data_IF_893467067403
#
_entry.id   IF_893467067403
#
_cell.length_a   1.000
_cell.length_b   1.000
_cell.length_c   1.000
_cell.angle_alpha   90.00
_cell.angle_beta   90.00
_cell.angle_gamma   90.00
#
_symmetry.space_group_name_H-M   'P 1'
#
loop_
_entity.id
_entity.type
_entity.pdbx_description
1 polymer ?
#
# COMPACT_ATOMS: atom_id res chain seq x y z
N UNK A 1 -4.96 -50.51 13.91
CA UNK A 1 -5.47 -49.17 13.04
C UNK A 1 -5.01 -50.25 11.92
N UNK A 2 -6.26 -50.73 10.93
CA UNK A 2 -6.45 -51.04 9.96
C UNK A 2 -6.47 -50.55 8.86
N UNK A 3 -5.40 -50.86 7.73
CA UNK A 3 -5.41 -50.29 6.69
C UNK A 3 -5.52 -51.14 5.66
N UNK A 4 -6.78 -50.95 5.32
CA UNK A 4 -7.28 -50.96 3.69
C UNK A 4 -8.91 -51.25 3.76
N UNK A 5 -9.17 -49.98 2.55
CA UNK A 5 -10.50 -49.96 1.84
C UNK A 5 -10.46 -48.39 1.04
N UNK A 6 -9.54 -48.62 -0.17
CA UNK A 6 -9.27 -47.63 -1.13
C UNK A 6 -10.83 -48.18 -1.88
N UNK A 7 -11.85 -47.56 -2.10
CA UNK A 7 -12.83 -47.98 -3.36
C UNK A 7 -12.62 -47.33 -4.77
N UNK A 8 -12.28 -47.34 -5.84
CA UNK A 8 -11.86 -46.79 -6.87
C UNK A 8 -13.18 -46.13 -7.69
N UNK A 9 -14.27 -46.16 -7.00
CA UNK A 9 -15.65 -46.03 -7.72
C UNK A 9 -16.43 -44.66 -6.80
N UNK A 10 -15.89 -44.66 -6.32
CA UNK A 10 -16.14 -43.16 -5.18
C UNK A 10 -16.05 -42.01 -6.21
N UNK A 11 -17.70 -42.00 -7.12
CA UNK A 11 -17.51 -40.41 -7.93
C UNK A 11 -17.17 -39.27 -6.79
N UNK A 12 -16.98 -38.05 -7.97
CA UNK A 12 -16.42 -36.61 -7.39
C UNK A 12 -16.79 -36.30 -6.39
N UNK A 13 -16.36 -36.30 -5.39
CA UNK A 13 -17.21 -35.53 -3.65
C UNK A 13 -17.68 -34.46 -4.09
N UNK A 14 -19.45 -34.68 -3.61
CA UNK A 14 -20.15 -33.51 -3.52
C UNK A 14 -19.55 -32.26 -2.86
N UNK A 15 -19.69 -31.46 -3.58
CA UNK A 15 -19.07 -29.64 -3.12
C UNK A 15 -19.51 -29.77 -1.90
N UNK A 16 -19.36 -30.26 -0.91
CA UNK A 16 -19.30 -29.50 0.16
C UNK A 16 -19.24 -27.76 0.57
N UNK A 17 -20.71 -27.22 0.64
CA UNK A 17 -21.22 -25.68 0.55
C UNK A 17 -20.12 -25.32 1.71
N UNK A 18 -19.70 -23.25 1.44
CA UNK A 18 -18.66 -23.20 1.96
C UNK A 18 -18.93 -22.91 3.32
N UNK A 19 -17.68 -23.36 4.10
CA UNK A 19 -17.21 -22.86 5.37
C UNK A 19 -17.65 -21.58 5.37
N UNK A 20 -18.06 -21.17 6.67
CA UNK A 20 -18.07 -20.11 7.43
C UNK A 20 -18.65 -18.73 7.08
N UNK A 21 -19.90 -18.13 6.66
CA UNK A 21 -19.66 -16.64 7.05
C UNK A 21 -18.72 -15.94 7.31
N UNK A 22 -17.59 -14.89 7.06
CA UNK A 22 -16.53 -14.40 6.91
C UNK A 22 -17.06 -13.49 8.51
N UNK A 23 -16.66 -13.53 9.49
CA UNK A 23 -16.86 -12.60 10.10
C UNK A 23 -16.73 -10.97 9.72
N UNK A 24 -17.71 -10.43 9.35
CA UNK A 24 -17.95 -9.33 8.86
C UNK A 24 -16.59 -8.49 8.65
N UNK A 25 -16.79 -7.10 7.78
CA UNK A 25 -16.11 -6.45 7.49
C UNK A 25 -15.30 -5.95 8.90
N UNK A 26 -14.24 -5.60 9.27
CA UNK A 26 -13.78 -5.19 10.41
C UNK A 26 -14.41 -3.54 10.62
N UNK A 27 -15.31 -3.27 11.94
CA UNK A 27 -16.09 -2.41 11.34
C UNK A 27 -14.71 -0.96 11.33
N UNK A 28 -15.06 -0.10 10.41
CA UNK A 28 -13.73 0.78 10.40
C UNK A 28 -13.66 2.20 11.75
N UNK A 29 -12.31 2.46 11.81
CA UNK A 29 -12.42 3.25 13.13
C UNK A 29 -13.03 4.56 12.76
N UNK A 30 -14.15 4.51 14.00
CA UNK A 30 -14.95 5.74 13.78
C UNK A 30 -14.22 6.90 14.19
N UNK A 31 -13.23 7.92 14.42
CA UNK A 31 -13.01 8.88 15.44
C UNK A 31 -14.11 9.58 16.26
N UNK A 32 -14.01 8.78 17.33
CA UNK A 32 -14.35 9.17 18.75
C UNK A 32 -14.38 11.19 19.02
N UNK A 33 -15.62 11.74 19.34
CA UNK A 33 -15.00 13.10 20.45
C UNK A 33 -14.13 13.13 21.31
N UNK A 34 -13.25 11.67 21.83
CA UNK A 34 -12.33 11.43 22.57
C UNK A 34 -11.54 11.26 21.76
N UNK A 35 -10.87 11.04 20.73
CA UNK A 35 -9.81 10.68 20.02
C UNK A 35 -9.27 11.81 18.91
N UNK A 36 -10.19 13.33 18.80
CA UNK A 36 -9.12 14.20 18.42
C UNK A 36 -10.21 15.44 19.44
N UNK A 37 -8.96 16.02 19.93
CA UNK A 37 -9.01 17.11 20.99
C UNK A 37 -8.28 18.54 20.27
N UNK A 38 -8.96 19.19 20.70
CA UNK A 38 -8.34 20.92 20.16
C UNK A 38 -8.74 21.67 21.50
N UNK A 39 -8.16 22.49 21.34
CA UNK A 39 -7.93 23.74 22.67
C UNK A 39 -7.26 23.73 23.45
N UNK A 40 -6.39 24.49 23.97
CA UNK A 40 -5.78 25.38 24.87
C UNK A 40 -5.55 26.48 24.06
N UNK A 41 -6.07 27.60 24.97
CA UNK A 41 -6.15 28.68 24.34
C UNK A 41 -5.13 29.64 25.24
N UNK A 42 -3.73 30.41 23.93
CA UNK A 42 -3.77 31.78 24.79
C UNK A 42 -5.01 32.82 24.23
N UNK A 43 -5.38 33.25 25.75
CA UNK A 43 -6.17 34.43 25.23
C UNK A 43 -5.86 35.48 24.43
N UNK A 44 -6.89 35.93 23.41
CA UNK A 44 -6.37 37.03 22.43
C UNK A 44 -6.07 38.35 23.41
N UNK A 45 -4.65 38.52 23.69
CA UNK A 45 -4.43 39.61 24.26
C UNK A 45 -3.48 38.97 25.98
N UNK A 46 -2.98 37.94 25.82
CA UNK A 46 -2.23 37.20 26.52
C UNK A 46 -0.64 38.01 26.42
N UNK A 47 -0.31 39.08 26.79
CA UNK A 47 0.70 39.63 26.78
C UNK A 47 1.69 38.79 27.91
N UNK A 48 3.02 38.17 27.39
CA UNK A 48 3.61 37.31 27.97
C UNK A 48 3.91 37.43 29.56
N UNK A 49 3.42 36.74 30.54
CA UNK A 49 3.62 37.66 31.71
C UNK A 49 5.44 37.47 31.92
N UNK A 50 5.88 38.82 32.51
CA UNK A 50 7.41 38.79 33.00
C UNK A 50 7.72 37.92 34.00
N UNK A 51 8.85 36.98 33.44
CA UNK A 51 8.91 35.98 34.28
C UNK A 51 9.52 36.57 35.88
N UNK A 52 9.55 34.80 36.80
CA UNK A 52 9.01 35.92 38.03
C UNK A 52 10.75 36.34 38.72
N UNK A 53 10.94 37.05 39.12
CA UNK A 53 11.67 38.09 39.47
C UNK A 53 12.19 37.65 40.98
N UNK A 54 13.25 37.16 41.13
CA UNK A 54 13.67 36.73 42.51
C UNK A 54 13.05 37.79 43.64
N UNK A 55 12.85 37.31 44.71
CA UNK A 55 12.64 38.21 46.17
C UNK A 55 13.53 39.05 46.46
N UNK A 56 12.62 40.48 46.90
CA UNK A 56 13.20 41.41 47.53
C UNK A 56 11.91 42.16 48.52
N UNK A 57 12.23 42.03 49.98
CA UNK A 57 11.88 42.70 51.11
C UNK A 57 10.61 44.01 51.02
N UNK A 58 9.98 43.68 51.99
CA UNK A 58 9.02 44.59 52.11
C UNK A 58 9.76 46.32 52.68
N UNK A 59 8.80 47.61 52.26
CA UNK A 59 9.52 48.63 52.36
C UNK A 59 8.29 49.59 52.36
N UNK A 60 7.63 50.09 53.63
CA UNK A 60 5.79 50.29 53.75
C UNK A 60 5.75 51.76 53.82
N UNK A 61 6.59 52.19 52.90
CA UNK A 61 6.48 53.83 52.49
C UNK A 61 6.01 54.18 51.20
N UNK A 62 5.01 54.22 50.96
CA UNK A 62 4.60 54.99 49.31
C UNK A 62 4.14 56.30 49.11
N UNK A 63 4.42 57.33 49.15
CA UNK A 63 3.76 58.54 48.35
C UNK A 63 3.96 58.82 47.24
N UNK A 64 2.29 59.02 46.58
CA UNK A 64 2.58 59.17 44.96
C UNK A 64 3.80 60.39 44.16
N UNK A 65 4.14 60.09 43.18
CA UNK A 65 4.71 61.22 42.11
C UNK A 65 5.19 60.54 40.80
N UNK A 66 4.52 60.73 39.87
CA UNK A 66 4.57 60.06 38.62
C UNK A 66 5.77 61.31 37.90
N UNK A 67 6.58 60.16 36.97
CA UNK A 67 7.50 60.96 36.02
C UNK A 67 6.77 60.52 34.59
N UNK A 68 7.09 60.90 33.50
CA UNK A 68 6.72 60.77 32.23
C UNK A 68 7.42 59.35 31.55
N UNK A 69 6.26 58.45 30.97
CA UNK A 69 6.66 57.83 29.66
C UNK A 69 8.22 57.84 28.98
N UNK A 70 9.28 56.92 29.08
CA UNK A 70 9.89 56.60 28.04
C UNK A 70 9.73 55.86 26.89
N UNK A 71 10.23 56.33 25.83
CA UNK A 71 10.28 55.70 24.38
C UNK A 71 9.71 54.04 24.70
N UNK A 72 9.23 53.79 24.02
CA UNK A 72 9.13 52.26 23.39
C UNK A 72 10.42 51.20 22.72
N UNK A 73 11.39 50.60 23.24
CA UNK A 73 12.07 49.68 22.66
C UNK A 73 11.16 48.99 21.74
N UNK A 74 11.31 48.68 20.80
CA UNK A 74 11.03 47.68 19.87
C UNK A 74 11.07 46.27 20.34
N UNK A 75 9.94 44.82 20.14
CA UNK A 75 10.30 43.99 20.98
C UNK A 75 11.61 43.34 19.99
N UNK A 76 12.77 43.21 20.99
CA UNK A 76 13.82 42.06 20.29
C UNK A 76 13.44 40.66 19.81
N UNK A 77 13.09 40.28 18.79
CA UNK A 77 13.44 39.23 18.07
C UNK A 77 14.12 38.55 18.37
N UNK A 78 14.12 37.33 18.70
CA UNK A 78 15.10 36.47 18.70
C UNK A 78 16.01 36.17 17.32
N UNK A 79 17.14 36.35 17.14
CA UNK A 79 17.62 36.48 15.71
C UNK A 79 17.33 35.30 14.95
N UNK A 80 16.48 35.06 14.45
CA UNK A 80 16.18 34.13 12.95
C UNK A 80 17.55 33.34 12.61
N UNK A 81 17.54 32.08 13.14
CA UNK A 81 19.21 31.28 12.77
C UNK A 81 18.72 31.94 11.15
N UNK A 82 20.27 32.21 10.23
CA UNK A 82 20.52 32.39 9.00
C UNK A 82 20.21 30.92 8.06
N UNK A 83 19.35 31.36 6.99
CA UNK A 83 19.16 30.30 6.17
C UNK A 83 20.24 29.46 5.85
N UNK A 84 20.59 28.30 6.07
CA UNK A 84 21.65 27.64 5.85
C UNK A 84 21.96 27.45 4.40
N UNK A 85 22.65 28.18 3.61
CA UNK A 85 22.84 28.13 2.33
C UNK A 85 23.71 27.16 2.66
N UNK A 86 22.85 25.95 1.45
CA UNK A 86 23.87 25.09 0.31
C UNK A 86 23.97 23.78 0.35
N UNK A 87 23.27 22.85 0.00
CA UNK A 87 23.60 21.72 0.13
C UNK A 87 24.13 21.71 -1.81
N UNK A 88 25.37 21.62 -1.80
CA UNK A 88 25.82 21.18 -3.14
C UNK A 88 24.97 20.62 -4.45
N UNK A 89 24.17 20.89 -5.02
CA UNK A 89 23.93 19.73 -6.28
C UNK A 89 25.07 20.01 -7.14
N UNK A 90 25.77 19.44 -6.95
CA UNK A 90 26.82 18.60 -7.87
C UNK A 90 27.39 17.11 -7.63
N UNK A 91 26.59 16.22 -7.63
CA UNK A 91 26.74 14.65 -7.40
C UNK A 91 26.25 13.82 -7.96
N UNK A 92 25.01 14.09 -8.65
CA UNK A 92 24.12 13.28 -8.97
C UNK A 92 24.42 12.18 -10.40
N UNK A 93 25.12 13.30 -11.28
CA UNK A 93 25.41 13.10 -12.55
C UNK A 93 26.43 12.05 -12.62
N UNK A 94 27.32 11.56 -11.76
CA UNK A 94 28.21 10.94 -11.84
C UNK A 94 28.05 9.52 -11.47
N UNK A 95 26.87 9.39 -10.85
CA UNK A 95 26.41 7.54 -10.32
C UNK A 95 25.57 7.08 -11.57
N UNK A 96 24.79 8.11 -12.25
CA UNK A 96 23.59 7.43 -13.47
C UNK A 96 25.08 7.44 -14.65
N UNK A 97 25.88 8.04 -15.16
CA UNK A 97 27.17 7.21 -16.02
C UNK A 97 27.59 6.37 -15.62
N UNK A 98 28.07 6.10 -14.22
CA UNK A 98 28.75 4.50 -13.92
C UNK A 98 27.48 3.36 -13.88
N UNK A 99 26.58 3.57 -13.60
CA UNK A 99 25.27 2.27 -14.03
C UNK A 99 25.06 2.27 -15.10
N UNK A 100 24.94 2.93 -16.12
CA UNK A 100 24.45 2.72 -18.00
C UNK A 100 26.05 1.77 -18.34
N UNK A 101 27.37 2.61 -18.14
CA UNK A 101 28.26 1.60 -18.27
C UNK A 101 28.82 0.29 -17.84
N UNK A 102 28.47 0.11 -16.63
CA UNK A 102 28.28 -1.49 -16.14
C UNK A 102 27.42 -2.19 -16.93
N UNK A 103 25.67 -1.68 -17.21
CA UNK A 103 24.95 -2.85 -17.96
C UNK A 103 25.27 -2.69 -18.92
N UNK A 104 25.74 -1.95 -20.15
CA UNK A 104 26.14 -1.59 -21.46
C UNK A 104 27.38 -2.93 -21.58
N UNK A 105 27.77 -3.16 -20.49
CA UNK A 105 29.28 -4.11 -20.91
C UNK A 105 29.26 -5.42 -20.48
N UNK A 106 27.95 -5.37 -19.72
CA UNK A 106 27.41 -6.89 -18.65
C UNK A 106 27.02 -7.91 -19.80
N UNK A 107 25.76 -7.15 -20.57
CA UNK A 107 24.83 -7.70 -21.42
C UNK A 107 25.89 -8.42 -22.56
N UNK A 108 26.74 -7.67 -23.46
CA UNK A 108 27.80 -8.28 -24.31
C UNK A 108 28.33 -9.31 -24.23
N UNK A 109 28.71 -9.76 -22.42
CA UNK A 109 29.23 -11.04 -22.39
C UNK A 109 28.72 -12.04 -22.17
N UNK A 110 27.57 -12.18 -22.13
CA UNK A 110 26.95 -13.35 -21.74
C UNK A 110 26.44 -13.92 -23.00
N UNK A 111 26.29 -13.48 -24.18
CA UNK A 111 25.68 -14.20 -25.40
C UNK A 111 26.40 -15.12 -26.15
N UNK A 112 27.94 -15.53 -25.81
CA UNK A 112 28.98 -16.37 -26.39
C UNK A 112 28.94 -17.48 -25.73
N UNK A 113 28.26 -18.14 -25.04
CA UNK A 113 28.97 -19.31 -23.68
C UNK A 113 27.96 -20.31 -23.47
N UNK A 114 26.73 -20.75 -24.61
CA UNK A 114 26.33 -21.87 -24.76
C UNK A 114 25.82 -22.11 -25.95
N UNK A 115 27.25 -23.20 -26.09
CA UNK A 115 27.38 -24.22 -27.38
C UNK A 115 27.18 -25.28 -26.59
N UNK A 116 25.72 -26.11 -26.88
CA UNK A 116 26.11 -27.33 -26.35
C UNK A 116 27.01 -28.01 -27.08
N UNK A 117 27.91 -28.50 -26.73
CA UNK A 117 28.92 -29.62 -27.26
C UNK A 117 27.71 -31.27 -27.43
N UNK A 118 28.21 -31.59 -28.11
CA UNK A 118 27.77 -32.82 -28.68
C UNK A 118 29.09 -33.63 -28.18
N UNK A 119 28.59 -34.97 -27.17
CA UNK A 119 29.23 -35.96 -26.93
C UNK A 119 29.99 -37.01 -28.13
N UNK A 120 31.10 -37.05 -27.86
CA UNK A 120 31.47 -37.67 -29.36
C UNK A 120 31.21 -39.37 -28.75
N UNK A 121 30.99 -40.55 -29.62
CA UNK A 121 31.28 -41.97 -30.18
C UNK A 121 31.77 -42.98 -28.86
N UNK A 122 30.89 -43.81 -29.24
CA UNK A 122 31.54 -45.62 -29.74
C UNK A 122 30.87 -45.96 -30.56
N UNK A 123 31.24 -46.07 -31.83
CA UNK A 123 31.33 -47.57 -32.57
C UNK A 123 32.16 -48.70 -31.92
N UNK A 124 30.70 -49.47 -31.95
CA UNK A 124 31.02 -50.96 -31.73
C UNK A 124 30.55 -52.00 -32.87
N UNK A 125 31.04 -52.23 -34.28
CA UNK A 125 30.96 -53.04 -34.97
C UNK A 125 30.65 -54.45 -34.13
N UNK A 126 29.16 -55.20 -34.27
CA UNK A 126 29.45 -56.56 -34.09
C UNK A 126 28.43 -57.77 -35.38
N UNK A 127 28.94 -58.15 -35.39
CA UNK A 127 28.38 -58.78 -36.98
C UNK A 127 27.51 -60.30 -36.70
N UNK A 128 26.67 -60.49 -37.42
CA UNK A 128 25.85 -61.46 -37.85
C UNK A 128 24.66 -62.32 -37.13
N UNK A 129 23.99 -63.06 -37.97
CA UNK A 129 22.80 -63.87 -37.43
C UNK A 129 21.50 -63.33 -37.31
N UNK A 130 20.28 -63.81 -38.28
CA UNK A 130 19.56 -64.92 -38.69
C UNK A 130 18.37 -64.59 -38.37
N UNK A 131 17.65 -65.10 -38.89
CA UNK A 131 16.23 -65.68 -38.69
C UNK A 131 15.42 -65.89 -38.17
N UNK A 132 14.24 -64.98 -38.43
CA UNK A 132 12.79 -65.23 -38.37
C UNK A 132 11.98 -65.07 -37.29
N UNK A 133 10.74 -64.21 -37.04
CA UNK A 133 9.74 -64.63 -36.40
C UNK A 133 8.80 -63.00 -36.93
N UNK A 134 8.00 -63.43 -38.14
CA UNK A 134 6.78 -62.33 -38.06
C UNK A 134 6.07 -63.01 -37.09
N UNK A 135 5.57 -61.79 -35.99
CA UNK A 135 4.55 -61.85 -34.84
C UNK A 135 4.09 -60.34 -35.03
N UNK A 136 2.87 -60.43 -35.18
CA UNK A 136 1.92 -59.50 -35.36
C UNK A 136 1.72 -58.66 -34.46
N UNK A 137 2.39 -57.97 -33.57
CA UNK A 137 2.44 -57.29 -32.57
C UNK A 137 1.16 -55.92 -32.77
N UNK A 138 0.04 -56.15 -31.84
CA UNK A 138 -0.65 -55.41 -32.01
C UNK A 138 -0.98 -54.13 -31.56
N UNK A 139 -1.16 -53.07 -32.56
CA UNK A 139 -0.81 -52.18 -32.73
C UNK A 139 -1.02 -51.00 -31.59
N UNK A 140 -0.82 -50.84 -30.06
CA UNK A 140 -1.15 -50.35 -29.15
C UNK A 140 -1.35 -49.54 -29.88
N UNK A 141 -2.63 -48.59 -30.05
CA UNK A 141 -3.80 -47.45 -30.22
C UNK A 141 -3.11 -46.60 -28.64
N UNK A 142 -1.79 -46.08 -28.56
CA UNK A 142 -1.84 -45.10 -27.65
C UNK A 142 -3.19 -43.77 -27.89
N UNK A 143 -3.70 -44.27 -26.37
CA UNK A 143 -5.24 -43.61 -25.96
C UNK A 143 -4.83 -42.21 -25.81
N UNK A 144 -4.97 -41.58 -26.81
CA UNK A 144 -4.55 -40.25 -26.61
C UNK A 144 -5.54 -39.27 -25.58
N UNK A 145 -4.62 -39.66 -24.36
CA UNK A 145 -5.49 -39.04 -22.97
C UNK A 145 -5.72 -37.59 -23.65
N UNK A 146 -6.66 -36.70 -24.30
CA UNK A 146 -7.24 -35.76 -24.08
C UNK A 146 -6.88 -34.76 -22.58
N UNK A 147 -5.32 -33.94 -23.07
CA UNK A 147 -5.52 -33.13 -22.30
C UNK A 147 -6.89 -32.66 -21.22
N UNK A 148 -6.86 -32.49 -20.16
CA UNK A 148 -8.30 -31.87 -19.86
C UNK A 148 -8.04 -30.44 -19.91
N UNK A 149 -9.39 -29.38 -20.19
CA UNK A 149 -9.21 -28.14 -20.89
C UNK A 149 -9.80 -27.86 -19.50
N UNK A 150 -9.29 -27.16 -18.66
CA UNK A 150 -10.38 -26.67 -17.12
C UNK A 150 -11.00 -25.25 -17.56
N UNK A 151 -9.98 -24.68 -18.54
CA UNK A 151 -10.60 -23.22 -19.28
C UNK A 151 -11.85 -23.65 -20.02
N UNK A 152 -12.07 -24.55 -20.54
CA UNK A 152 -13.36 -25.58 -21.57
C UNK A 152 -14.71 -25.99 -20.52
N UNK A 153 -13.92 -26.45 -19.31
CA UNK A 153 -15.46 -26.65 -18.28
C UNK A 153 -15.48 -25.71 -17.29
N UNK A 154 -14.91 -24.88 -16.73
CA UNK A 154 -15.12 -24.02 -15.41
C UNK A 154 -16.33 -23.53 -15.55
N UNK A 155 -17.11 -23.09 -14.57
CA UNK A 155 -17.79 -21.89 -14.85
C UNK A 155 -17.27 -20.71 -13.72
N UNK A 156 -18.96 -19.84 -13.51
CA UNK A 156 -18.07 -18.69 -12.53
C UNK A 156 -18.31 -19.28 -10.99
N UNK A 157 -17.26 -18.84 -10.44
CA UNK A 157 -16.80 -19.19 -8.97
C UNK A 157 -15.66 -20.36 -8.86
N UNK A 158 -15.42 -21.26 -10.05
CA UNK A 158 -14.40 -22.37 -9.96
C UNK A 158 -13.57 -21.40 -9.27
N UNK A 159 -12.48 -22.22 -9.02
CA UNK A 159 -10.98 -21.47 -8.55
C UNK A 159 -9.62 -22.30 -9.59
N UNK A 160 -8.53 -21.59 -9.58
CA UNK A 160 -7.59 -22.43 -10.23
C UNK A 160 -6.16 -22.34 -9.32
N UNK A 161 -5.50 -22.77 -9.60
CA UNK A 161 -3.90 -22.29 -9.21
C UNK A 161 -2.86 -22.27 -10.64
N UNK A 162 -2.56 -21.37 -11.29
CA UNK A 162 -1.80 -20.69 -11.97
C UNK A 162 -0.17 -21.08 -11.74
N UNK A 163 0.30 -22.12 -12.46
CA UNK A 163 1.60 -22.41 -12.01
C UNK A 163 2.29 -22.27 -13.62
N UNK A 164 1.91 -21.12 -14.33
CA UNK A 164 2.82 -20.68 -15.47
C UNK A 164 3.08 -19.55 -15.45
N UNK A 165 2.88 -18.55 -16.02
CA UNK A 165 2.82 -17.23 -16.16
C UNK A 165 2.04 -16.46 -16.32
N UNK A 166 1.67 -15.11 -16.80
CA UNK A 166 0.84 -14.32 -16.68
C UNK A 166 -0.01 -13.97 -18.81
N UNK A 167 1.53 -15.07 -19.56
CA UNK A 167 1.34 -14.76 -20.96
C UNK A 167 1.16 -16.29 -21.34
N UNK A 168 1.72 -17.20 -20.39
CA UNK A 168 1.89 -18.75 -20.76
C UNK A 168 0.92 -19.62 -19.52
N UNK A 169 -0.31 -19.48 -19.18
CA UNK A 169 -1.23 -19.90 -17.96
C UNK A 169 -1.12 -21.22 -18.16
N UNK A 170 -0.92 -21.93 -16.75
CA UNK A 170 -0.86 -23.43 -16.82
C UNK A 170 -1.99 -23.65 -15.17
N UNK A 171 -3.18 -23.44 -16.00
CA UNK A 171 -4.38 -24.09 -15.26
C UNK A 171 -4.59 -25.28 -14.37
N UNK A 172 -4.62 -25.14 -12.63
CA UNK A 172 -5.16 -26.46 -12.49
C UNK A 172 -5.97 -26.15 -11.15
N UNK A 173 -7.21 -26.78 -10.88
CA UNK A 173 -8.79 -26.77 -10.30
C UNK A 173 -8.39 -26.62 -9.54
N UNK A 174 -8.44 -25.33 -8.16
CA UNK A 174 -7.88 -25.57 -7.00
C UNK A 174 -9.28 -25.35 -5.90
N UNK A 175 -9.14 -25.54 -4.96
CA UNK A 175 -10.09 -24.72 -3.65
C UNK A 175 -9.85 -23.25 -3.38
N UNK A 176 -10.53 -22.58 -3.52
CA UNK A 176 -10.51 -21.45 -3.38
C UNK A 176 -9.74 -20.49 -2.21
N UNK A 177 -9.29 -19.65 -1.94
CA UNK A 177 -8.76 -19.08 -0.64
C UNK A 177 -7.66 -18.04 -1.49
N UNK A 178 -7.10 -18.03 -0.47
CA UNK A 178 -5.42 -16.97 -0.45
C UNK A 178 -4.43 -18.00 -1.68
N UNK A 179 -4.00 -17.11 -2.78
CA UNK A 179 -3.33 -17.69 -3.71
C UNK A 179 -3.39 -18.37 -5.15
N UNK A 180 -5.22 -18.21 -4.89
CA UNK A 180 -5.88 -18.94 -6.03
C UNK A 180 -6.85 -17.81 -6.96
N UNK A 181 -6.82 -18.21 -8.54
CA UNK A 181 -7.34 -17.49 -8.70
C UNK A 181 -9.42 -18.07 -9.40
N UNK A 182 -9.96 -16.37 -9.01
CA UNK A 182 -11.47 -16.89 -9.22
C UNK A 182 -12.11 -16.58 -10.32
N UNK A 183 -12.82 -17.75 -11.21
CA UNK A 183 -13.63 -17.03 -12.28
C UNK A 183 -14.68 -16.45 -11.99
N UNK A 184 -14.43 -14.84 -12.21
CA UNK A 184 -15.52 -13.87 -11.80
C UNK A 184 -16.45 -13.55 -13.16
N UNK A 185 -16.21 -14.01 -14.12
CA UNK A 185 -16.60 -13.49 -15.29
C UNK A 185 -16.08 -14.76 -16.63
N UNK A 186 -17.93 -15.09 -17.48
CA UNK A 186 -16.71 -16.29 -18.78
C UNK A 186 -17.56 -15.53 -19.99
N UNK A 187 -16.37 -15.01 -20.99
CA UNK A 187 -17.38 -13.93 -22.10
C UNK A 187 -17.04 -15.99 -23.06
N UNK A 188 -18.60 -15.88 -23.59
CA UNK A 188 -18.52 -17.32 -24.70
C UNK A 188 -17.76 -16.11 -26.32
N UNK A 189 -17.94 -17.15 -26.98
CA UNK A 189 -18.01 -17.03 -28.67
C UNK A 189 -17.00 -16.64 -29.06
N UNK A 190 -15.81 -16.33 -28.39
CA UNK A 190 -14.23 -15.49 -28.39
C UNK A 190 -13.52 -16.23 -27.81
N UNK A 191 -12.17 -15.60 -28.04
CA UNK A 191 -10.32 -16.17 -28.07
C UNK A 191 -9.88 -14.86 -27.58
N UNK A 192 -10.69 -13.84 -27.69
CA UNK A 192 -10.25 -12.65 -27.17
C UNK A 192 -9.92 -11.81 -25.58
N UNK A 193 -8.60 -12.20 -25.17
CA UNK A 193 -8.31 -11.99 -24.17
C UNK A 193 -8.83 -10.57 -23.37
N UNK A 194 -8.96 -9.46 -24.76
CA UNK A 194 -9.24 -8.13 -23.91
C UNK A 194 -10.46 -7.99 -23.49
N UNK A 195 -11.57 -8.84 -24.05
CA UNK A 195 -13.02 -8.93 -23.28
C UNK A 195 -12.65 -8.67 -21.65
N UNK A 196 -11.64 -8.58 -21.29
CA UNK A 196 -11.85 -8.62 -19.79
C UNK A 196 -11.20 -7.37 -19.28
N UNK A 197 -10.94 -6.83 -19.92
CA UNK A 197 -10.20 -5.42 -19.47
C UNK A 197 -10.82 -4.43 -18.86
N UNK A 198 -12.06 -4.22 -18.54
CA UNK A 198 -12.85 -3.66 -18.52
C UNK A 198 -13.37 -3.56 -16.81
N UNK A 199 -12.79 -4.59 -16.29
CA UNK A 199 -13.36 -5.53 -15.20
C UNK A 199 -11.85 -5.09 -14.30
N UNK A 200 -12.35 -4.13 -13.67
CA UNK A 200 -11.23 -4.27 -12.34
C UNK A 200 -10.55 -5.16 -11.48
N UNK A 201 -11.21 -6.03 -11.19
CA UNK A 201 -10.20 -7.16 -10.08
C UNK A 201 -9.84 -7.92 -11.10
N UNK A 202 -10.25 -7.93 -12.65
CA UNK A 202 -9.46 -8.98 -13.19
C UNK A 202 -7.77 -9.25 -13.30
N UNK A 203 -7.28 -10.54 -13.04
CA UNK A 203 -5.63 -9.79 -12.82
C UNK A 203 -5.29 -10.76 -13.91
N UNK A 204 -5.75 -11.64 -14.63
CA UNK A 204 -5.58 -13.04 -15.60
C UNK A 204 -6.72 -13.26 -16.68
N UNK A 205 -6.80 -13.03 -17.66
CA UNK A 205 -7.75 -13.92 -18.59
C UNK A 205 -6.90 -14.97 -19.32
N UNK A 206 -7.44 -16.26 -19.94
CA UNK A 206 -7.24 -17.14 -20.66
C UNK A 206 -8.49 -17.67 -21.21
N UNK A 207 -7.87 -18.30 -22.58
CA UNK A 207 -9.16 -18.58 -23.29
C UNK A 207 -8.71 -19.94 -24.06
N UNK A 208 -10.29 -20.67 -24.56
CA UNK A 208 -10.45 -22.04 -24.22
C UNK A 208 -10.51 -21.63 -26.25
N UNK A 209 -9.55 -21.99 -26.97
CA UNK A 209 -10.39 -22.43 -28.82
C UNK A 209 -11.21 -23.33 -29.03
N UNK A 210 -10.97 -24.50 -27.94
CA UNK A 210 -11.81 -25.85 -28.62
C UNK A 210 -13.52 -25.11 -28.16
N UNK A 211 -13.76 -24.82 -27.33
CA UNK A 211 -14.50 -24.15 -26.30
C UNK A 211 -14.66 -22.76 -26.65
N UNK A 212 -14.37 -21.59 -27.75
CA UNK A 212 -14.59 -20.65 -27.86
C UNK A 212 -14.86 -19.85 -26.47
N UNK A 213 -14.10 -19.91 -25.71
CA UNK A 213 -14.68 -18.91 -24.84
C UNK A 213 -13.05 -18.24 -23.63
N UNK A 214 -13.75 -17.63 -23.19
CA UNK A 214 -12.60 -16.61 -22.09
C UNK A 214 -12.80 -16.44 -21.02
N UNK A 215 -12.38 -17.23 -19.86
CA UNK A 215 -12.21 -17.04 -18.45
C UNK A 215 -11.76 -15.64 -17.99
N UNK A 216 -12.67 -14.80 -17.38
CA UNK A 216 -11.91 -13.53 -16.43
C UNK A 216 -11.24 -13.74 -15.10
N UNK A 217 -10.43 -14.00 -14.58
CA UNK A 217 -9.97 -14.28 -13.79
C UNK A 217 -9.07 -13.35 -12.38
N UNK A 218 -10.13 -13.47 -11.05
CA UNK A 218 -9.66 -12.48 -9.57
C UNK A 218 -9.02 -13.48 -9.55
N UNK A 219 -7.63 -12.83 -8.70
CA UNK A 219 -6.37 -13.44 -8.01
C UNK A 219 -7.26 -12.83 -6.46
N UNK A 220 -6.94 -13.95 -5.61
CA UNK A 220 -6.94 -13.52 -3.84
C UNK A 220 -5.43 -13.79 -3.39
N UNK A 221 -4.88 -12.64 -3.13
CA UNK A 221 -3.94 -12.19 -2.30
C UNK A 221 -3.76 -12.73 -1.00
N UNK A 222 -4.90 -12.34 -0.49
CA UNK A 222 -5.31 -12.83 1.35
C UNK A 222 -6.61 -13.52 1.47
N UNK A 223 -6.70 -14.03 2.14
CA UNK A 223 -8.23 -14.80 2.27
C UNK A 223 -9.48 -13.78 3.28
N UNK A 224 -10.41 -13.23 2.98
CA UNK A 224 -11.13 -12.22 2.62
C UNK A 224 -10.47 -10.49 3.43
N UNK A 225 -9.56 -10.27 2.02
CA UNK A 225 -8.56 -9.00 1.48
C UNK A 225 -9.42 -8.88 0.15
N UNK A 226 -10.04 -7.76 0.16
CA UNK A 226 -10.36 -7.24 -0.46
C UNK A 226 -10.33 -5.94 -1.25
N UNK A 227 -9.29 -5.05 -0.72
CA UNK A 227 -8.20 -4.19 -0.82
C UNK A 227 -7.23 -4.38 -2.08
N UNK A 228 -7.22 -5.25 -2.17
CA UNK A 228 -5.77 -6.07 -3.28
C UNK A 228 -6.20 -5.34 -4.69
N UNK A 229 -8.00 -5.43 -5.01
CA UNK A 229 -8.42 -4.91 -5.77
C UNK A 229 -8.66 -3.52 -5.68
N UNK A 230 -8.27 -2.79 -4.65
CA UNK A 230 -9.13 -1.33 -4.70
C UNK A 230 -8.69 -0.31 -5.52
N UNK A 231 -9.28 -0.06 -6.08
CA UNK A 231 -8.68 1.60 -7.32
C UNK A 231 -8.63 2.91 -6.51
N UNK A 232 -8.00 3.54 -7.32
CA UNK A 232 -7.52 5.08 -7.27
C UNK A 232 -8.87 5.50 -6.70
N UNK A 233 -9.19 6.06 -6.00
CA UNK A 233 -9.98 7.23 -5.04
C UNK A 233 -10.94 6.37 -4.12
N UNK A 234 -10.77 4.90 -3.95
CA UNK A 234 -11.01 4.11 -3.27
C UNK A 234 -10.79 4.46 -1.82
N UNK A 235 -11.50 3.52 -0.89
CA UNK A 235 -11.18 3.87 0.71
C UNK A 235 -11.09 2.52 1.24
N UNK A 236 -9.75 1.98 1.89
CA UNK A 236 -9.48 0.76 2.38
C UNK A 236 -9.22 1.00 3.98
N UNK A 237 -9.54 0.05 4.86
CA UNK A 237 -9.04 0.14 6.15
C UNK A 237 -8.32 -1.53 6.65
N UNK A 238 -7.20 -1.41 7.66
CA UNK A 238 -6.98 -2.77 7.93
C UNK A 238 -6.06 -2.23 9.01
N UNK A 239 -5.64 -3.33 9.59
CA UNK A 239 -4.69 -2.98 10.74
C UNK A 239 -3.50 -3.00 10.09
N UNK A 240 -2.31 -2.45 10.81
CA UNK A 240 -0.84 -2.45 10.54
C UNK A 240 -0.03 -3.37 10.91
N UNK A 241 -0.50 -4.66 11.02
CA UNK A 241 -0.32 -6.12 11.40
C UNK A 241 0.31 -6.57 9.97
N UNK A 242 1.77 -6.67 9.89
CA UNK A 242 1.87 -7.32 8.30
C UNK A 242 1.09 -8.55 8.20
N UNK A 243 0.82 -8.86 6.71
CA UNK A 243 -0.34 -9.88 6.45
C UNK A 243 -1.45 -10.20 7.24
N UNK A 244 -2.47 -9.31 7.33
CA UNK A 244 -3.68 -9.32 8.03
C UNK A 244 -4.36 -8.81 6.79
N UNK A 245 -5.61 -8.96 6.53
CA UNK A 245 -6.46 -8.37 5.34
C UNK A 245 -6.98 -7.47 5.45
N UNK A 246 -6.77 -6.44 4.63
CA UNK A 246 -7.35 -4.80 4.31
C UNK A 246 -8.69 -5.48 3.76
N UNK A 247 -9.63 -4.18 3.55
CA UNK A 247 -10.84 -4.06 2.99
C UNK A 247 -11.32 -2.86 2.48
N UNK A 248 -11.99 -2.68 1.61
CA UNK A 248 -12.64 -1.68 1.26
C UNK A 248 -13.73 -1.09 1.94
N UNK A 249 -13.68 -0.02 2.29
CA UNK A 249 -14.68 0.70 3.38
C UNK A 249 -15.40 1.73 2.55
N UNK A 250 -16.18 2.17 3.11
CA UNK A 250 -16.45 3.49 3.10
C UNK A 250 -15.84 5.03 3.19
N UNK A 251 -15.59 5.78 2.71
CA UNK A 251 -14.45 7.10 2.77
C UNK A 251 -15.25 8.10 3.92
N UNK A 252 -14.52 7.74 4.66
CA UNK A 252 -15.03 8.72 6.49
C UNK A 252 -13.48 8.54 7.13
N UNK A 253 -13.76 9.63 8.02
CA UNK A 253 -12.23 10.08 9.13
C UNK A 253 -12.03 9.02 9.25
N UNK A 254 -10.93 8.28 9.64
CA UNK A 254 -9.73 7.75 9.63
C UNK A 254 -9.57 6.41 8.91
N UNK A 255 -10.12 6.34 7.81
CA UNK A 255 -9.98 5.48 7.18
C UNK A 255 -9.00 5.91 5.57
N UNK A 256 -7.96 5.16 4.70
CA UNK A 256 -7.11 5.27 3.52
C UNK A 256 -7.77 5.73 2.57
N UNK A 257 -7.51 6.42 1.83
CA UNK A 257 -7.77 6.82 0.71
C UNK A 257 -6.36 6.53 -0.50
N UNK A 258 -7.40 5.47 -1.21
CA UNK A 258 -5.79 4.93 -2.35
C UNK A 258 -5.35 6.49 -3.37
N UNK A 259 -4.35 6.42 -3.01
CA UNK A 259 -4.12 7.42 -4.11
C UNK A 259 -3.65 7.49 -4.98
N UNK A 260 -3.08 5.89 -5.22
CA UNK A 260 -2.09 5.41 -6.52
C UNK A 260 -2.04 4.47 -5.94
N UNK A 261 -1.81 2.90 -7.32
CA UNK A 261 -1.82 1.99 -7.00
C UNK A 261 -0.61 1.54 -7.95
N UNK A 262 0.33 0.78 -7.41
CA UNK A 262 1.20 0.38 -8.42
C UNK A 262 1.20 -1.29 -8.72
N UNK A 263 0.97 -1.44 -10.19
CA UNK A 263 1.03 -3.03 -10.39
C UNK A 263 2.79 -3.34 -10.89
N UNK A 264 2.89 -4.55 -10.41
CA UNK A 264 4.14 -5.39 -10.41
C UNK A 264 5.39 -4.66 -9.31
N UNK A 265 4.86 -4.31 -8.47
CA UNK A 265 5.88 -3.78 -7.44
C UNK A 265 5.36 -4.32 -6.02
N UNK A 266 6.23 -4.41 -5.29
CA UNK A 266 5.55 -4.59 -3.29
C UNK A 266 6.50 -4.35 -2.61
N UNK A 267 7.36 -3.28 -3.24
CA UNK A 267 7.69 -1.89 -2.21
C UNK A 267 6.92 -0.49 -2.05
N UNK A 268 6.74 0.08 -1.11
CA UNK A 268 6.16 1.50 -0.98
C UNK A 268 7.12 2.31 -1.58
N UNK A 269 8.32 2.25 -1.82
CA UNK A 269 9.28 2.70 -2.49
C UNK A 269 8.95 3.64 -3.45
N UNK A 270 8.00 2.27 -4.23
CA UNK A 270 7.18 2.86 -5.71
C UNK A 270 6.21 4.08 -5.68
N UNK A 271 5.98 4.36 -4.17
CA UNK A 271 4.76 5.73 -4.29
C UNK A 271 5.22 6.88 -4.71
N UNK A 272 4.91 7.34 -4.73
CA UNK A 272 5.03 9.10 -5.49
C UNK A 272 5.50 9.91 -4.37
N UNK A 273 6.37 10.59 -4.45
CA UNK A 273 6.71 11.58 -3.31
C UNK A 273 5.03 12.69 -3.18
N UNK A 274 3.80 12.28 -3.10
CA UNK A 274 2.76 13.05 -2.94
C UNK A 274 2.88 13.93 -1.57
N UNK A 275 2.24 15.04 -1.16
CA UNK A 275 2.06 15.39 0.07
C UNK A 275 1.61 14.91 0.99
N UNK A 276 0.37 13.65 0.09
CA UNK A 276 -0.48 12.71 0.90
C UNK A 276 -0.49 11.70 1.27
N UNK A 277 1.11 11.29 0.65
CA UNK A 277 0.90 9.72 1.06
C UNK A 277 1.68 9.73 2.29
N UNK A 278 1.22 8.94 3.44
CA UNK A 278 1.34 8.34 4.80
C UNK A 278 1.51 6.87 4.73
N UNK A 279 1.05 6.19 4.43
CA UNK A 279 1.25 4.69 4.62
C UNK A 279 1.24 3.69 2.38
N UNK A 280 1.58 2.69 3.73
CA UNK A 280 1.72 1.93 2.15
C UNK A 280 1.26 0.48 2.45
N UNK A 281 0.35 -0.25 1.52
CA UNK A 281 0.22 -1.52 1.76
C UNK A 281 0.85 -2.32 0.58
N UNK A 282 1.64 -3.23 0.70
CA UNK A 282 2.45 -3.91 -0.34
C UNK A 282 1.57 -5.41 -0.25
N UNK A 283 1.60 -5.98 -1.13
CA UNK A 283 1.21 -7.51 -1.86
C UNK A 283 2.31 -8.11 -2.40
N UNK A 284 2.97 -8.72 -1.78
CA UNK A 284 4.00 -9.49 -3.02
C UNK A 284 3.19 -10.98 -2.24
N UNK A 285 3.90 -11.74 -3.90
CA UNK A 285 3.35 -12.74 -4.46
C UNK A 285 4.35 -13.72 -4.74
N UNK A 286 3.84 -14.70 -5.00
CA UNK A 286 4.93 -16.00 -5.63
C UNK A 286 5.65 -15.61 -7.49
N UNK A 287 4.37 -14.49 -8.14
CA UNK A 287 4.67 -14.10 -9.38
C UNK A 287 4.59 -12.20 -9.12
N UNK A 288 5.64 -11.96 -10.07
CA UNK A 288 5.99 -10.55 -9.68
C UNK A 288 4.84 -9.60 -10.60
N UNK A 289 3.69 -10.21 -11.48
CA UNK A 289 3.23 -9.33 -12.08
C UNK A 289 1.75 -9.02 -11.22
N UNK A 290 1.67 -10.01 -10.48
CA UNK A 290 0.51 -10.13 -9.27
C UNK A 290 1.13 -9.18 -7.83
N UNK A 291 2.39 -8.44 -7.92
CA UNK A 291 2.85 -8.24 -7.18
C UNK A 291 1.75 -6.68 -7.09
N UNK A 292 1.46 -6.12 -5.80
CA UNK A 292 0.58 -4.58 -6.17
C UNK A 292 1.16 -3.74 -5.22
N UNK A 293 1.52 -2.63 -5.15
CA UNK A 293 1.19 -1.57 -3.96
C UNK A 293 0.06 -0.70 -3.63
N UNK A 294 -0.69 -0.39 -2.76
CA UNK A 294 -1.65 0.66 -2.34
C UNK A 294 -0.69 1.67 -2.15
N UNK A 295 -0.83 2.76 -2.42
CA UNK A 295 0.04 4.30 -1.91
C UNK A 295 -1.34 4.90 -1.29
N UNK A 296 -1.34 5.00 0.57
CA UNK A 296 -2.29 5.65 0.55
C UNK A 296 -2.40 7.16 1.53
N UNK A 297 -3.73 7.26 1.30
CA UNK A 297 -3.61 8.86 2.10
C UNK A 297 -4.93 8.86 3.37
N UNK A 298 -4.57 8.61 4.58
CA UNK A 298 -5.34 9.03 5.40
C UNK A 298 -6.57 10.00 5.56
N UNK A 299 -7.52 9.85 5.43
CA UNK A 299 -8.65 10.61 5.65
C UNK A 299 -8.78 11.39 7.26
N UNK A 300 -7.72 12.34 7.65
CA UNK A 300 -7.55 12.91 8.90
C UNK A 300 -9.02 14.02 9.13
N UNK A 301 -9.26 13.28 10.36
CA UNK A 301 -10.52 14.44 10.75
C UNK A 301 -10.14 15.60 10.89
N UNK A 302 -9.06 16.05 11.61
CA UNK A 302 -8.55 17.23 11.71
C UNK A 302 -8.14 18.23 9.88
N UNK A 303 -8.60 17.31 8.82
CA UNK A 303 -8.15 17.68 7.65
C UNK A 303 -6.62 17.70 7.10
N UNK A 304 -6.19 18.55 6.49
CA UNK A 304 -4.92 18.09 6.70
C UNK A 304 -3.61 18.86 7.11
N UNK A 305 -4.13 18.91 8.61
CA UNK A 305 -3.14 18.64 10.03
C UNK A 305 -2.53 18.08 10.25
N UNK A 306 -3.22 16.84 9.52
CA UNK A 306 -1.98 15.35 9.60
C UNK A 306 -1.06 15.58 8.46
N UNK A 307 -0.73 16.23 7.69
CA UNK A 307 0.29 16.41 6.75
C UNK A 307 1.78 17.69 7.01
N UNK A 308 0.34 18.83 7.02
CA UNK A 308 1.40 19.94 7.60
C UNK A 308 2.64 19.46 8.51
N UNK A 309 3.57 20.60 7.94
CA UNK A 309 5.23 20.47 9.01
C UNK A 309 5.10 22.03 9.30
N UNK A 310 6.46 22.09 10.12
CA UNK A 310 6.49 23.17 11.10
C UNK A 310 6.38 24.66 10.08
N UNK A 311 6.35 25.86 10.23
CA UNK A 311 6.47 26.83 9.35
C UNK A 311 5.06 27.03 8.20
N UNK A 312 4.16 25.39 7.81
CA UNK A 312 3.56 25.86 6.96
C UNK A 312 1.95 26.73 7.28
N UNK A 313 1.54 27.08 6.22
CA UNK A 313 0.67 27.96 6.23
C UNK A 313 -0.49 27.05 6.36
N UNK A 314 -1.58 27.80 7.19
CA UNK A 314 -3.14 26.74 6.90
C UNK A 314 -4.15 27.80 6.95
N UNK A 315 -5.36 27.73 6.47
CA UNK A 315 -7.04 27.54 7.38
C UNK A 315 -7.47 26.68 7.79
N UNK A 316 -7.61 27.05 9.00
CA UNK A 316 -8.34 26.59 10.18
C UNK A 316 -10.04 26.92 10.13
N UNK A 317 -10.86 26.11 10.74
CA UNK A 317 -12.22 26.70 10.38
C UNK A 317 -12.69 27.42 11.98
N UNK A 318 -13.40 27.95 11.86
CA UNK A 318 -13.86 28.73 13.29
C UNK A 318 -14.23 27.86 14.51
N UNK A 319 -14.43 26.74 14.25
CA UNK A 319 -14.55 25.66 15.88
C UNK A 319 -13.03 25.17 16.09
N UNK A 320 -12.06 25.00 15.21
CA UNK A 320 -10.58 24.78 15.42
C UNK A 320 -10.11 23.50 15.01
N UNK A 321 -11.30 22.69 14.62
CA UNK A 321 -11.31 21.30 14.47
C UNK A 321 -10.30 20.71 12.91
N UNK A 322 -10.93 21.70 11.97
CA UNK A 322 -10.27 21.17 10.63
C UNK A 322 -9.74 22.82 10.05
N UNK A 323 -8.52 22.38 9.31
CA UNK A 323 -7.29 22.64 9.25
C UNK A 323 -7.31 22.09 7.18
N UNK A 324 -7.31 23.08 6.56
CA UNK A 324 -6.89 22.94 4.79
C UNK A 324 -5.28 23.64 4.68
N UNK A 325 -4.52 22.98 4.01
CA UNK A 325 -3.25 23.67 3.23
C UNK A 325 -3.97 24.96 2.32
N UNK A 326 -3.58 26.22 2.97
CA UNK A 326 -3.39 27.04 1.45
C UNK A 326 -2.18 27.58 0.54
N UNK A 327 -2.55 27.86 -0.88
CA UNK A 327 -1.32 28.75 -1.52
C UNK A 327 -0.39 29.20 -0.91
N UNK A 328 -0.69 30.08 -0.50
CA UNK A 328 -0.05 31.35 0.36
C UNK A 328 -0.53 31.77 2.07
N UNK A 329 0.53 32.24 2.38
CA UNK A 329 0.23 32.73 4.06
C UNK A 329 -0.86 33.49 4.11
N UNK A 330 -1.13 35.06 2.66
CA UNK A 330 -1.95 35.69 2.84
C UNK A 330 -2.85 35.34 2.96
N UNK A 331 -3.75 33.59 2.04
CA UNK A 331 -5.22 33.59 2.34
C UNK A 331 -5.31 32.44 3.59
N UNK A 332 -4.30 32.06 4.74
CA UNK A 332 -4.24 31.35 5.72
C UNK A 332 -4.53 32.32 6.71
N UNK A 333 -4.91 31.71 8.16
CA UNK A 333 -5.28 32.55 9.49
C UNK A 333 -4.22 31.58 10.52
N UNK A 334 -3.87 30.70 10.45
CA UNK A 334 -2.83 29.98 10.94
C UNK A 334 -1.44 29.50 10.06
N UNK A 335 -0.89 29.59 11.38
CA UNK A 335 0.77 29.06 10.60
C UNK A 335 1.20 27.99 12.00
N UNK A 336 2.16 26.75 11.51
CA UNK A 336 2.67 25.65 12.66
C UNK A 336 3.54 25.88 13.10
N UNK A 337 3.76 26.01 14.22
CA UNK A 337 5.07 26.54 15.29
C UNK A 337 5.63 24.99 16.08
N UNK A 338 4.47 23.47 16.05
CA UNK A 338 5.78 22.66 16.43
C UNK A 338 5.12 21.30 15.87
N UNK A 339 5.69 20.33 15.32
CA UNK A 339 4.54 19.46 15.26
C UNK A 339 5.61 17.78 15.78
N UNK A 340 4.48 17.07 16.75
CA UNK A 340 5.33 16.10 17.55
C UNK A 340 4.59 14.52 16.68
N UNK A 341 4.66 13.16 16.66
CA UNK A 341 4.03 12.42 16.73
C UNK A 341 3.89 11.18 17.91
N UNK A 342 4.51 12.38 19.07
CA UNK A 342 4.61 11.58 20.48
C UNK A 342 2.72 12.23 20.98
N UNK A 343 2.60 11.07 21.97
CA UNK A 343 1.78 11.58 22.95
C UNK A 343 2.35 12.30 23.63
N UNK A 344 2.09 13.51 23.71
CA UNK A 344 2.65 14.53 24.82
C UNK A 344 0.79 15.69 25.35
N UNK A 345 1.66 16.42 26.49
CA UNK A 345 0.21 17.00 26.78
C UNK A 345 0.76 18.62 25.95
N UNK A 346 -0.30 18.71 25.50
CA UNK A 346 -0.52 19.41 24.14
C UNK A 346 -0.25 21.16 24.57
N UNK A 347 -0.88 21.30 25.99
CA UNK A 347 -1.12 22.48 26.79
C UNK A 347 0.33 23.17 27.14
N UNK A 348 1.23 21.95 27.95
CA UNK A 348 2.45 22.29 28.23
C UNK A 348 3.57 22.39 27.34
N UNK A 349 3.55 21.31 25.96
CA UNK A 349 4.55 21.40 24.44
C UNK A 349 4.19 22.43 24.24
N UNK A 350 2.98 22.78 23.99
CA UNK A 350 2.74 23.92 22.55
C UNK A 350 3.36 25.69 23.46
N UNK A 351 3.11 25.30 25.17
CA UNK A 351 3.95 26.53 25.82
C UNK A 351 3.26 27.72 25.12
N UNK A 352 1.84 27.84 25.24
CA UNK A 352 0.89 28.81 25.38
C UNK A 352 0.38 29.33 23.74
N UNK A 353 1.09 28.33 22.94
CA UNK A 353 0.40 28.48 21.99
C UNK A 353 -0.79 27.72 21.63
N UNK A 354 -1.40 27.76 20.67
CA UNK A 354 -2.98 27.07 20.17
C UNK A 354 -2.05 25.70 19.55
N UNK A 355 -2.73 24.25 19.86
CA UNK A 355 -2.89 22.91 19.94
C UNK A 355 -3.72 22.01 19.11
N UNK A 356 -3.66 21.28 18.35
CA UNK A 356 -4.33 20.14 18.03
C UNK A 356 -3.76 18.85 18.28
N UNK A 357 -4.91 17.67 18.71
CA UNK A 357 -4.12 16.26 18.56
C UNK A 357 -5.26 15.60 18.06
N UNK A 358 -4.69 14.35 16.94
CA UNK A 358 -5.52 13.24 16.55
C UNK A 358 -4.62 11.98 16.98
N UNK A 359 -5.50 11.06 17.92
CA UNK A 359 -4.62 9.55 17.93
C UNK A 359 -5.23 8.71 16.77
N UNK A 360 -4.36 7.44 16.29
CA UNK A 360 -4.87 6.91 15.08
C UNK A 360 -4.60 5.24 16.15
N UNK A 361 -5.39 4.87 16.92
CA UNK A 361 -5.21 3.67 17.36
C UNK A 361 -4.30 2.17 17.04
N UNK A 362 -5.24 2.42 16.07
CA UNK A 362 -4.54 1.41 14.95
C UNK A 362 -3.40 1.10 14.30
N UNK A 363 -2.59 2.49 14.37
CA UNK A 363 -1.53 3.29 13.90
C UNK A 363 -0.82 4.74 14.84
N UNK A 364 -0.33 3.86 15.48
CA UNK A 364 -0.06 4.95 16.48
C UNK A 364 1.20 6.03 15.93
N UNK A 365 1.69 5.56 15.12
CA UNK A 365 2.98 6.61 14.18
C UNK A 365 2.46 7.26 13.35
N UNK A 366 1.09 7.04 12.82
CA UNK A 366 0.01 8.22 12.14
C UNK A 366 -0.47 9.59 13.15
N UNK A 367 -0.56 8.92 14.67
CA UNK A 367 -0.89 9.87 15.49
C UNK A 367 -0.16 11.34 15.63
N UNK A 368 -0.51 12.44 15.91
CA UNK A 368 0.23 13.72 15.73
C UNK A 368 -0.37 14.77 16.94
N UNK A 369 0.49 15.66 17.77
CA UNK A 369 0.33 17.01 17.89
C UNK A 369 0.93 17.92 17.54
N UNK A 370 0.31 18.81 17.18
CA UNK A 370 0.54 20.07 16.27
C UNK A 370 0.33 21.19 17.73
N UNK A 371 1.18 22.29 17.05
CA UNK A 371 1.07 24.18 17.51
C UNK A 371 1.04 24.57 16.78
N UNK A 372 -0.03 25.76 17.10
CA UNK A 372 -0.61 26.62 15.64
C UNK A 372 -0.42 27.99 16.38
N UNK A 373 -0.01 29.04 15.43
CA UNK A 373 0.06 30.26 15.86
C UNK A 373 -1.09 30.94 14.75
N UNK A 374 -1.87 32.13 15.09
CA UNK A 374 -2.63 33.13 14.48
C UNK A 374 -1.44 34.03 13.42
N UNK A 375 -1.98 33.77 12.35
CA UNK A 375 -0.99 34.91 11.29
C UNK A 375 -1.46 35.77 11.28
#
# INVERSE_FOLDING_TARGET
MDPSSYDPNAGPPANQGPYGAPSGPGQGYTPGPETSRSIGYPQPGAQIPPGPAPYATANPYATPSYPPAYPGMPPQYAPVPPPSSGIPVAGWIGIALGVVLLVGLGITGLVIALDPADPPGVTAADSGGDSGASGSDPTDAATDTAVADPVADAVVGDCFYNYGTDTTPDLETAVCGAGAFTTVDIVEGTTDLTACDAMPTVNLAVSSTSASRVLCLSYTAISGDDAYHAQVGECVYGTSTAGSAWNIVECQDGAFKVIERVDGQSSYDACTDSTYFIYGVGYSTGQTYLDTVLCLQMLYASGDAGYAEVDDCMSMNSDYTYFEFVSDCDDGNVYLTGRTNELVDGESWCNGWGWSYEEVPDFPELSFTICWGYL
#
